data_IF_540878368268
#
_entry.id   IF_540878368268
#
_cell.length_a   1.000
_cell.length_b   1.000
_cell.length_c   1.000
_cell.angle_alpha   90.00
_cell.angle_beta   90.00
_cell.angle_gamma   90.00
#
_symmetry.space_group_name_H-M   'P 1'
#
loop_
_entity.id
_entity.type
_entity.pdbx_description
1 polymer ?
#
# COMPACT_ATOMS: atom_id res chain seq x y z
N UNK A 1 39.98 -56.18 -10.05
CA UNK A 1 41.49 -56.24 -9.74
C UNK A 1 41.96 -54.78 -9.77
N UNK A 2 42.92 -54.30 -8.83
CA UNK A 2 44.20 -53.33 -9.16
C UNK A 2 42.98 -51.77 -9.30
N UNK A 3 42.91 -50.76 -8.58
CA UNK A 3 44.40 -49.81 -7.89
C UNK A 3 45.17 -48.77 -8.70
N UNK A 4 45.44 -47.60 -8.51
CA UNK A 4 46.15 -47.17 -7.51
C UNK A 4 46.11 -46.01 -7.02
N UNK A 5 46.13 -45.25 -5.82
CA UNK A 5 46.40 -44.32 -4.92
C UNK A 5 46.29 -43.05 -5.26
N UNK A 6 46.47 -42.02 -4.47
CA UNK A 6 46.75 -41.40 -3.41
C UNK A 6 47.26 -40.43 -2.09
N UNK A 7 47.27 -40.33 -0.63
CA UNK A 7 47.25 -39.73 -0.27
C UNK A 7 48.21 -39.00 -0.25
N UNK A 8 47.96 -37.07 0.12
CA UNK A 8 49.40 -36.41 1.24
C UNK A 8 48.20 -35.20 1.44
N UNK A 9 49.11 -34.97 2.87
CA UNK A 9 48.42 -33.33 3.40
C UNK A 9 49.81 -32.49 3.62
N UNK A 10 48.93 -31.12 3.73
CA UNK A 10 50.23 -30.28 5.06
C UNK A 10 49.98 -29.88 6.19
N UNK A 11 50.83 -29.45 6.70
CA UNK A 11 49.88 -29.22 8.41
C UNK A 11 50.27 -28.35 8.81
N UNK A 12 49.51 -28.16 10.17
CA UNK A 12 49.76 -27.11 11.46
C UNK A 12 50.57 -26.11 11.61
N UNK A 13 49.58 -24.63 11.74
CA UNK A 13 49.67 -23.95 12.86
C UNK A 13 51.62 -23.37 13.01
N UNK A 14 51.64 -21.80 13.55
CA UNK A 14 52.60 -21.41 14.50
C UNK A 14 51.63 -20.06 15.35
N UNK A 15 52.00 -20.28 16.23
CA UNK A 15 51.41 -19.50 17.60
C UNK A 15 52.00 -18.10 17.77
N UNK A 16 52.10 -17.12 17.84
CA UNK A 16 52.47 -15.84 18.61
C UNK A 16 51.41 -15.53 19.41
N UNK A 17 52.23 -15.05 20.53
CA UNK A 17 51.04 -13.92 21.29
C UNK A 17 52.09 -12.88 22.02
N UNK A 18 50.46 -12.07 22.80
CA UNK A 18 51.17 -10.72 23.74
C UNK A 18 50.89 -9.39 23.25
N UNK A 19 50.13 -8.82 23.79
CA UNK A 19 49.93 -7.17 23.51
C UNK A 19 48.58 -6.50 23.72
N UNK A 20 48.94 -6.34 25.25
CA UNK A 20 48.16 -5.13 25.48
C UNK A 20 48.52 -4.05 26.39
N UNK A 21 48.80 -2.71 26.48
CA UNK A 21 48.26 -2.31 27.43
C UNK A 21 47.20 -0.64 27.82
N UNK A 22 46.33 -0.65 28.82
CA UNK A 22 46.03 0.29 29.36
C UNK A 22 45.71 1.42 28.37
N UNK A 23 44.20 2.32 29.16
CA UNK A 23 43.32 3.35 29.29
C UNK A 23 44.27 4.28 29.71
N UNK A 24 43.72 5.88 29.31
CA UNK A 24 44.19 6.89 30.00
C UNK A 24 43.02 7.76 29.61
N UNK A 25 42.76 8.66 30.83
CA UNK A 25 42.08 9.15 31.01
C UNK A 25 42.35 10.78 31.46
N UNK A 26 41.43 11.69 32.16
CA UNK A 26 41.86 13.28 32.21
C UNK A 26 42.23 14.00 31.14
N UNK A 27 41.91 15.41 31.34
CA UNK A 27 40.82 16.13 31.57
C UNK A 27 40.58 17.24 31.16
N UNK A 28 39.45 18.05 31.36
CA UNK A 28 38.84 19.51 31.33
C UNK A 28 40.25 20.00 31.87
N UNK A 29 39.77 21.52 31.08
CA UNK A 29 39.68 22.42 32.12
C UNK A 29 38.80 23.98 31.21
N UNK A 30 38.09 24.82 32.27
CA UNK A 30 37.36 25.87 32.37
C UNK A 30 36.56 26.44 31.12
N UNK A 31 35.42 26.92 32.02
CA UNK A 31 34.35 28.14 32.42
C UNK A 31 35.08 29.27 31.25
N UNK A 32 33.49 29.93 30.26
CA UNK A 32 33.55 31.17 30.52
C UNK A 32 32.22 31.45 30.80
N UNK A 33 31.88 32.22 31.09
CA UNK A 33 30.34 33.29 31.51
C UNK A 33 30.70 34.09 30.55
N UNK A 34 29.44 34.52 29.88
CA UNK A 34 28.94 35.95 29.10
C UNK A 34 28.25 36.47 30.03
N UNK A 35 28.31 38.13 30.64
CA UNK A 35 27.31 38.13 30.90
C UNK A 35 27.15 39.74 29.68
N UNK A 36 25.95 40.18 29.47
CA UNK A 36 25.58 41.88 28.95
C UNK A 36 23.83 41.91 29.29
N UNK A 37 24.00 42.61 30.84
CA UNK A 37 23.51 43.94 31.13
C UNK A 37 22.99 44.06 30.12
N UNK A 38 21.99 44.67 30.63
CA UNK A 38 21.05 45.82 30.10
C UNK A 38 19.88 46.93 31.04
N UNK A 39 20.36 47.45 31.75
CA UNK A 39 20.05 48.13 33.15
C UNK A 39 18.98 48.85 32.79
N UNK A 40 17.59 49.14 33.78
CA UNK A 40 16.69 50.70 33.92
C UNK A 40 15.69 49.68 33.76
N UNK A 41 14.81 51.06 34.45
CA UNK A 41 14.59 51.92 35.58
C UNK A 41 13.25 52.21 35.93
N UNK A 42 12.68 51.80 37.38
CA UNK A 42 11.37 52.65 37.70
C UNK A 42 9.91 52.21 36.90
N UNK A 43 8.94 51.82 37.73
CA UNK A 43 8.44 52.35 39.39
C UNK A 43 6.89 52.86 39.27
N UNK A 44 6.14 52.59 40.05
CA UNK A 44 4.66 52.93 40.72
C UNK A 44 3.94 52.22 39.23
N UNK A 45 2.14 52.64 39.38
CA UNK A 45 1.60 52.22 40.66
C UNK A 45 0.14 52.21 40.66
N UNK A 46 -0.65 52.23 41.88
CA UNK A 46 -1.79 51.83 41.55
C UNK A 46 -2.92 52.39 40.84
N UNK A 47 -3.95 51.45 40.14
CA UNK A 47 -4.83 52.19 39.45
C UNK A 47 -6.05 50.88 39.38
N UNK A 48 -6.90 51.23 40.45
CA UNK A 48 -8.01 50.08 40.63
C UNK A 48 -9.58 51.29 40.05
N UNK A 49 -10.23 50.99 39.35
CA UNK A 49 -11.01 51.17 38.67
C UNK A 49 -12.17 50.29 38.38
N UNK A 50 -13.54 50.40 38.52
CA UNK A 50 -14.25 49.48 38.71
C UNK A 50 -15.70 49.53 37.67
N UNK A 51 -16.14 48.84 37.32
CA UNK A 51 -17.65 48.67 35.97
C UNK A 51 -17.78 50.01 35.34
N UNK A 52 -18.12 49.14 34.07
CA UNK A 52 -19.55 49.49 33.96
C UNK A 52 -20.13 48.36 32.60
N UNK A 53 -21.19 47.99 33.15
CA UNK A 53 -22.10 46.60 31.99
C UNK A 53 -23.23 47.35 31.19
N UNK A 54 -22.66 47.53 29.71
CA UNK A 54 -24.53 48.28 29.28
C UNK A 54 -24.73 47.40 28.41
N UNK A 55 -26.14 46.86 28.97
CA UNK A 55 -27.02 45.88 27.96
C UNK A 55 -28.25 46.67 28.09
N UNK A 56 -28.61 47.03 26.85
CA UNK A 56 -29.96 47.72 26.75
C UNK A 56 -30.76 46.49 25.74
N UNK A 57 -32.20 46.67 26.16
CA UNK A 57 -33.25 45.93 26.33
C UNK A 57 -34.14 46.29 23.90
N UNK A 58 -34.55 45.66 23.70
CA UNK A 58 -35.64 45.39 22.57
C UNK A 58 -36.67 46.32 22.45
N UNK A 59 -37.44 47.07 21.32
CA UNK A 59 -38.51 46.93 21.27
C UNK A 59 -39.42 48.02 21.47
N UNK A 60 -40.97 48.12 21.05
CA UNK A 60 -41.71 47.19 19.93
C UNK A 60 -41.71 48.15 18.90
N UNK A 61 -42.81 47.17 17.78
CA UNK A 61 -43.72 47.36 16.94
C UNK A 61 -43.69 48.53 15.65
N UNK A 62 -43.99 47.91 14.52
CA UNK A 62 -45.16 47.01 14.33
C UNK A 62 -45.15 46.96 12.56
N UNK A 63 -45.68 45.91 11.94
CA UNK A 63 -47.35 45.68 11.77
C UNK A 63 -47.40 44.38 11.00
N UNK A 64 -48.37 44.28 10.16
CA UNK A 64 -48.59 42.77 9.55
C UNK A 64 -49.84 42.95 8.46
N UNK A 65 -50.17 42.19 7.47
CA UNK A 65 -51.05 42.09 6.38
C UNK A 65 -50.81 40.35 5.65
N UNK A 66 -51.69 40.03 5.27
CA UNK A 66 -51.62 38.20 4.93
C UNK A 66 -51.81 38.08 3.71
N UNK A 67 -51.33 37.16 2.96
CA UNK A 67 -51.87 36.06 2.12
C UNK A 67 -50.77 34.75 2.21
N UNK A 68 -51.47 33.58 1.84
CA UNK A 68 -50.54 32.18 1.82
C UNK A 68 -51.10 31.77 0.36
N UNK A 69 -51.18 29.93 -0.25
CA UNK A 69 -50.97 28.98 0.99
C UNK A 69 -49.72 27.97 0.31
N UNK A 70 -49.41 27.28 1.40
CA UNK A 70 -49.09 25.48 1.10
C UNK A 70 -48.12 25.45 -0.01
N UNK A 71 -47.01 24.73 0.57
CA UNK A 71 -46.61 23.16 -0.05
C UNK A 71 -45.69 22.55 1.20
N UNK A 72 -45.77 21.45 1.27
CA UNK A 72 -45.69 20.31 2.22
C UNK A 72 -43.91 20.17 2.71
N UNK A 73 -43.87 20.19 3.89
CA UNK A 73 -42.92 19.30 4.74
C UNK A 73 -41.36 19.43 3.94
N UNK A 74 -40.38 20.21 4.25
CA UNK A 74 -39.30 20.23 4.20
C UNK A 74 -38.80 19.92 5.67
N UNK A 75 -38.25 18.63 4.95
CA UNK A 75 -37.86 17.83 6.33
C UNK A 75 -36.27 18.94 7.41
N UNK A 76 -36.79 18.70 8.66
CA UNK A 76 -35.74 19.51 9.49
C UNK A 76 -34.27 19.13 9.56
N UNK A 77 -33.92 20.17 8.63
CA UNK A 77 -32.25 19.67 8.26
C UNK A 77 -31.61 20.52 9.93
N UNK A 78 -31.29 19.62 10.67
CA UNK A 78 -30.76 19.46 11.99
C UNK A 78 -29.42 19.98 11.64
N UNK A 79 -29.24 21.48 11.83
CA UNK A 79 -27.66 21.80 11.24
C UNK A 79 -26.37 21.76 13.14
N UNK A 80 -26.65 20.75 13.34
CA UNK A 80 -25.46 20.38 14.28
C UNK A 80 -24.23 21.04 13.46
N UNK A 81 -23.51 22.69 14.05
CA UNK A 81 -22.51 22.68 13.69
C UNK A 81 -21.13 21.40 13.74
N UNK A 82 -20.94 20.86 12.26
CA UNK A 82 -19.67 19.83 12.96
C UNK A 82 -18.59 20.48 12.88
N UNK A 83 -17.64 20.10 14.39
CA UNK A 83 -16.09 20.63 13.79
C UNK A 83 -15.62 20.35 13.22
N UNK A 84 -14.92 21.58 12.79
CA UNK A 84 -13.51 21.04 11.50
C UNK A 84 -12.63 19.73 12.09
N UNK A 85 -12.56 19.33 12.69
CA UNK A 85 -12.02 18.10 14.08
C UNK A 85 -13.06 17.00 13.92
N UNK A 86 -14.10 17.24 13.67
CA UNK A 86 -14.95 15.99 13.49
C UNK A 86 -15.02 15.86 12.32
N UNK A 87 -14.93 17.00 10.81
CA UNK A 87 -14.78 15.85 9.68
C UNK A 87 -13.33 15.47 9.11
N UNK A 88 -12.58 15.68 10.11
CA UNK A 88 -11.10 15.07 10.06
C UNK A 88 -11.15 13.50 10.73
N UNK A 89 -11.45 13.66 11.78
CA UNK A 89 -12.42 12.09 12.50
C UNK A 89 -13.35 11.20 11.58
N UNK A 90 -14.20 12.11 10.88
CA UNK A 90 -14.83 10.91 9.77
C UNK A 90 -14.58 10.83 8.70
N UNK A 91 -13.12 11.46 8.06
CA UNK A 91 -12.34 11.32 6.88
C UNK A 91 -11.07 9.75 7.43
N UNK A 92 -10.41 10.47 9.05
CA UNK A 92 -9.66 9.19 9.31
C UNK A 92 -10.75 7.96 9.79
N UNK A 93 -11.74 7.97 9.96
CA UNK A 93 -12.58 6.85 10.59
C UNK A 93 -12.56 6.06 9.47
N UNK A 94 -13.14 6.25 8.31
CA UNK A 94 -13.57 5.65 6.83
C UNK A 94 -11.85 5.38 6.42
N UNK A 95 -10.71 6.01 6.04
CA UNK A 95 -9.70 5.26 6.39
C UNK A 95 -9.40 4.13 6.81
N UNK A 96 -9.79 4.38 8.25
CA UNK A 96 -9.51 3.27 9.04
C UNK A 96 -9.95 2.16 8.36
N UNK A 97 -11.47 2.13 8.35
CA UNK A 97 -12.20 0.67 8.16
C UNK A 97 -11.59 0.10 6.72
N UNK A 98 -11.49 0.83 5.62
CA UNK A 98 -10.48 0.60 4.31
C UNK A 98 -9.42 -0.12 4.81
N UNK A 99 -8.66 0.47 4.98
CA UNK A 99 -7.10 -0.54 5.93
C UNK A 99 -7.67 -1.30 6.44
N UNK A 100 -8.31 -1.39 7.70
CA UNK A 100 -8.62 -2.61 8.21
C UNK A 100 -9.53 -3.88 7.42
N UNK A 101 -10.12 -3.50 6.56
CA UNK A 101 -10.61 -4.57 5.49
C UNK A 101 -9.28 -5.52 4.67
N UNK A 102 -8.88 -4.40 4.01
CA UNK A 102 -7.45 -4.98 3.40
C UNK A 102 -6.71 -5.28 3.89
N UNK A 103 -6.43 -4.84 5.47
CA UNK A 103 -5.11 -5.45 6.33
C UNK A 103 -5.95 -7.08 6.80
N UNK A 104 -7.44 -7.23 6.76
CA UNK A 104 -8.05 -8.31 7.55
C UNK A 104 -7.86 -9.22 6.18
N UNK A 105 -8.28 -9.11 4.92
CA UNK A 105 -7.77 -10.08 3.95
C UNK A 105 -6.65 -10.80 3.14
N UNK A 106 -5.58 -9.64 3.38
CA UNK A 106 -4.14 -10.12 3.20
C UNK A 106 -3.79 -10.69 4.51
N UNK A 107 -4.10 -10.78 5.54
CA UNK A 107 -3.72 -11.77 6.71
C UNK A 107 -4.63 -12.98 6.43
N UNK A 108 -6.02 -13.50 5.99
CA UNK A 108 -6.89 -14.08 6.08
C UNK A 108 -6.41 -15.24 5.07
N UNK A 109 -5.55 -14.54 3.21
CA UNK A 109 -5.54 -14.85 2.06
C UNK A 109 -6.55 -14.88 1.52
N UNK A 110 -7.54 -13.95 1.67
CA UNK A 110 -8.85 -13.87 1.00
C UNK A 110 -8.56 -12.74 -0.06
N UNK A 111 -9.01 -13.22 -1.51
CA UNK A 111 -9.02 -11.63 -2.44
C UNK A 111 -9.70 -10.63 -2.06
N UNK A 112 -9.33 -10.17 -2.37
CA UNK A 112 -10.11 -8.74 -2.02
C UNK A 112 -11.10 -8.33 -2.98
N UNK A 113 -12.26 -7.67 -2.69
CA UNK A 113 -13.17 -7.45 -3.46
C UNK A 113 -13.21 -6.10 -4.54
N UNK A 114 -12.55 -5.98 -5.55
CA UNK A 114 -13.04 -4.76 -6.60
C UNK A 114 -13.24 -4.56 -7.43
N UNK A 115 -14.51 -3.74 -6.99
CA UNK A 115 -15.20 -3.29 -7.98
C UNK A 115 -15.00 -2.81 -8.88
N UNK A 116 -14.32 -1.89 -9.10
CA UNK A 116 -13.63 -1.21 -10.38
C UNK A 116 -11.92 -2.12 -10.77
N UNK A 117 -11.64 -2.25 -11.87
CA UNK A 117 -10.08 -2.79 -11.54
C UNK A 117 -9.97 -4.54 -11.80
N UNK A 118 -10.69 -5.10 -11.75
CA UNK A 118 -10.82 -6.53 -11.89
C UNK A 118 -9.92 -7.08 -10.70
N UNK A 119 -9.50 -8.24 -11.63
CA UNK A 119 -7.92 -8.72 -11.42
C UNK A 119 -6.63 -8.02 -11.15
N UNK A 120 -6.58 -7.17 -11.68
CA UNK A 120 -5.54 -6.23 -11.50
C UNK A 120 -5.47 -5.39 -10.54
N UNK A 121 -6.35 -5.09 -10.07
CA UNK A 121 -6.74 -4.85 -8.39
C UNK A 121 -5.88 -5.39 -7.36
N UNK A 122 -6.63 -7.03 -7.79
CA UNK A 122 -5.56 -7.78 -6.33
C UNK A 122 -3.94 -8.09 -6.62
N UNK A 123 -3.70 -7.99 -8.26
CA UNK A 123 -2.42 -7.93 -8.99
C UNK A 123 -1.56 -6.84 -7.94
N UNK A 124 -2.16 -5.59 -7.66
CA UNK A 124 -1.34 -4.63 -6.97
C UNK A 124 -1.62 -4.84 -5.66
N UNK A 125 -2.69 -5.25 -4.88
CA UNK A 125 -2.84 -5.41 -4.03
C UNK A 125 -1.69 -6.55 -3.26
N UNK A 126 -1.42 -7.44 -3.77
CA UNK A 126 -0.36 -8.80 -3.73
C UNK A 126 1.31 -8.08 -3.99
N UNK A 127 1.38 -7.50 -4.75
CA UNK A 127 2.64 -7.02 -5.36
C UNK A 127 3.39 -6.79 -3.78
N UNK A 128 4.63 -6.73 -3.88
CA UNK A 128 6.22 -6.66 -3.88
C UNK A 128 5.45 -4.82 -3.14
N UNK A 129 4.99 -3.93 -4.04
CA UNK A 129 4.70 -2.49 -2.97
C UNK A 129 4.21 -2.67 -1.93
N UNK A 130 2.92 -3.54 -1.83
CA UNK A 130 1.94 -3.61 -0.71
C UNK A 130 2.88 -4.27 0.69
N UNK A 131 3.66 -4.29 0.49
CA UNK A 131 4.58 -4.29 2.03
C UNK A 131 5.49 -3.31 1.98
N UNK A 132 5.81 -2.59 3.37
CA UNK A 132 6.97 -1.28 3.57
C UNK A 132 7.93 -2.67 5.05
N UNK A 133 8.84 -2.81 4.72
CA UNK A 133 10.11 -3.30 5.10
C UNK A 133 9.63 -4.28 6.32
N UNK A 134 8.29 -5.09 5.84
CA UNK A 134 7.90 -6.38 6.22
C UNK A 134 6.33 -6.58 6.62
N UNK A 135 6.21 -5.17 6.72
CA UNK A 135 4.56 -4.95 7.82
C UNK A 135 3.96 -4.86 6.19
N UNK A 136 3.04 -5.51 5.87
CA UNK A 136 2.02 -5.04 4.73
C UNK A 136 1.32 -3.61 4.91
N UNK A 137 1.39 -3.10 4.11
CA UNK A 137 1.12 -1.98 3.83
C UNK A 137 0.06 -1.41 4.21
N UNK A 138 -1.04 -1.69 4.41
CA UNK A 138 -2.58 -1.77 4.79
C UNK A 138 -2.29 -1.77 6.16
N UNK A 139 -1.71 -2.20 6.95
CA UNK A 139 -1.42 -2.32 8.59
C UNK A 139 -1.09 -0.96 8.89
N UNK A 140 -0.03 -0.66 7.99
CA UNK A 140 0.40 0.55 8.55
C UNK A 140 -0.46 1.92 8.79
N UNK A 141 -1.12 1.51 7.20
CA UNK A 141 -2.52 2.44 6.96
C UNK A 141 -3.40 2.63 8.31
N UNK A 142 -3.75 1.74 8.56
CA UNK A 142 -4.48 0.90 9.61
C UNK A 142 -4.16 1.91 10.63
N UNK A 143 -2.49 1.65 11.02
CA UNK A 143 -2.17 2.53 12.62
C UNK A 143 -2.43 4.12 12.32
N UNK A 144 -2.18 4.54 10.77
CA UNK A 144 -2.02 6.10 10.88
C UNK A 144 -3.45 6.46 11.31
N UNK A 145 -4.20 5.93 9.66
CA UNK A 145 -5.51 6.44 9.90
C UNK A 145 -5.99 6.66 11.49
N UNK A 146 -6.05 5.71 12.39
CA UNK A 146 -6.49 5.09 14.00
C UNK A 146 -6.32 6.05 14.79
N UNK A 147 -4.80 6.33 14.21
CA UNK A 147 -4.15 7.48 14.96
C UNK A 147 -4.68 9.03 14.82
N UNK A 148 -4.42 9.38 13.67
CA UNK A 148 -5.66 10.29 13.07
C UNK A 148 -6.11 11.16 13.46
N UNK A 149 -7.76 9.75 13.33
CA UNK A 149 -8.98 9.80 13.58
C UNK A 149 -9.21 10.05 15.42
N UNK A 150 -8.47 8.89 16.60
CA UNK A 150 -8.34 9.67 17.87
C UNK A 150 -7.56 10.78 18.15
N UNK A 151 -6.62 11.52 16.75
CA UNK A 151 -6.29 12.69 17.53
C UNK A 151 -7.27 13.85 17.36
N UNK A 152 -7.62 13.37 16.36
CA UNK A 152 -8.95 14.33 15.58
C UNK A 152 -10.13 14.50 17.09
N UNK A 153 -10.62 13.18 17.15
CA UNK A 153 -11.64 13.27 18.23
C UNK A 153 -11.20 13.92 19.31
N UNK A 154 -9.69 13.54 20.17
CA UNK A 154 -9.63 14.42 21.19
C UNK A 154 -9.32 15.43 21.64
N UNK A 155 -8.66 16.47 19.99
CA UNK A 155 -8.55 17.50 19.65
C UNK A 155 -10.38 18.36 19.70
N UNK A 156 -11.18 17.33 19.43
CA UNK A 156 -12.50 17.77 19.24
C UNK A 156 -13.03 18.11 20.57
N UNK A 157 -12.98 17.12 21.53
CA UNK A 157 -13.59 17.36 22.47
C UNK A 157 -12.46 17.63 23.76
N UNK A 158 -11.21 18.60 23.63
CA UNK A 158 -10.49 19.64 24.17
C UNK A 158 -9.88 18.95 25.42
N UNK A 159 -9.76 17.18 24.66
CA UNK A 159 -9.64 16.39 25.90
C UNK A 159 -7.92 16.04 25.51
N UNK A 160 -6.68 16.02 25.59
CA UNK A 160 -5.71 15.42 24.85
C UNK A 160 -4.73 14.74 25.80
N UNK A 161 -4.72 13.01 25.69
CA UNK A 161 -3.89 12.07 26.40
C UNK A 161 -2.33 12.70 26.57
N UNK A 162 -2.42 11.76 28.05
CA UNK A 162 -0.49 12.17 28.36
C UNK A 162 -0.16 13.40 28.39
N UNK A 163 -1.18 14.93 28.52
CA UNK A 163 -0.32 15.47 29.02
C UNK A 163 -0.16 16.59 28.06
N UNK A 164 -0.36 16.53 27.00
CA UNK A 164 -0.17 17.13 25.56
C UNK A 164 -1.20 18.54 25.70
N UNK A 165 -0.60 19.61 25.32
CA UNK A 165 -1.50 20.79 24.73
C UNK A 165 -1.80 20.49 23.03
N UNK A 166 -2.40 21.48 23.08
CA UNK A 166 -3.73 22.07 21.82
C UNK A 166 -2.59 22.19 20.62
N UNK A 167 -1.48 22.56 20.97
CA UNK A 167 -0.23 23.41 19.66
C UNK A 167 0.11 22.01 19.35
N UNK A 168 0.76 21.50 20.44
CA UNK A 168 1.48 19.88 19.76
C UNK A 168 0.55 18.53 19.17
N UNK A 169 -0.68 18.29 19.74
CA UNK A 169 -1.95 17.38 19.33
C UNK A 169 -2.14 18.35 18.05
N UNK A 170 -1.90 19.34 17.37
CA UNK A 170 -2.34 19.49 16.37
C UNK A 170 -1.14 19.56 15.54
N UNK A 171 0.30 20.46 15.85
CA UNK A 171 1.45 19.40 15.22
C UNK A 171 1.52 17.77 14.87
N UNK A 172 1.23 17.52 15.75
CA UNK A 172 1.13 15.43 15.81
C UNK A 172 0.09 15.41 14.12
N UNK A 173 -1.03 15.67 14.59
CA UNK A 173 -1.92 15.81 13.31
C UNK A 173 -1.64 16.16 11.99
N UNK A 174 -0.92 17.70 11.96
CA UNK A 174 -0.57 17.61 10.48
C UNK A 174 0.85 16.67 9.86
N UNK A 175 2.00 16.79 10.74
CA UNK A 175 2.83 15.52 10.82
C UNK A 175 2.41 14.43 10.02
N UNK A 176 1.48 13.52 10.97
CA UNK A 176 0.47 12.61 10.42
C UNK A 176 -0.19 12.41 9.43
N UNK A 177 -0.97 13.61 8.90
CA UNK A 177 -1.50 13.94 7.67
C UNK A 177 -0.42 14.11 6.58
N UNK A 178 0.35 15.10 6.45
CA UNK A 178 1.23 15.26 5.49
C UNK A 178 2.02 13.66 5.60
N UNK A 179 2.49 12.61 6.40
CA UNK A 179 3.43 11.43 6.44
C UNK A 179 2.23 10.37 5.44
N UNK A 180 0.75 10.49 5.55
CA UNK A 180 0.01 9.72 4.53
C UNK A 180 -0.46 10.30 3.85
N UNK A 181 -0.51 11.69 3.44
CA UNK A 181 -0.34 12.31 1.85
C UNK A 181 0.74 12.09 0.97
N UNK A 182 1.80 12.03 1.61
CA UNK A 182 2.86 11.79 1.08
C UNK A 182 3.83 10.39 0.24
N UNK A 183 2.71 9.43 1.28
CA UNK A 183 2.91 7.84 1.18
C UNK A 183 1.90 7.79 -0.15
N UNK A 184 0.76 8.12 0.09
CA UNK A 184 -0.02 7.93 -0.71
C UNK A 184 0.11 8.75 -2.59
N UNK A 185 1.08 9.61 -2.34
CA UNK A 185 1.27 10.32 -3.80
C UNK A 185 2.79 9.62 -3.68
N UNK A 186 3.53 8.79 -3.55
CA UNK A 186 4.45 7.74 -3.87
C UNK A 186 3.79 6.89 -4.68
N UNK A 187 2.78 6.43 -3.60
CA UNK A 187 2.22 5.02 -4.44
C UNK A 187 1.44 5.14 -5.45
N UNK A 188 0.97 6.61 -5.34
CA UNK A 188 0.58 6.85 -6.48
C UNK A 188 1.18 7.21 -8.43
N UNK A 189 2.39 7.24 -7.51
CA UNK A 189 3.31 7.45 -8.80
C UNK A 189 4.02 5.85 -9.21
N UNK A 190 4.61 5.05 -8.08
CA UNK A 190 4.16 3.48 -8.88
C UNK A 190 3.34 3.02 -9.35
N UNK A 191 1.83 3.78 -9.00
CA UNK A 191 0.62 2.80 -9.70
C UNK A 191 0.86 2.96 -11.31
N UNK A 192 1.24 4.47 -11.43
CA UNK A 192 1.01 5.19 -12.74
C UNK A 192 2.13 4.98 -13.46
N UNK A 193 3.31 4.29 -13.22
CA UNK A 193 4.79 3.69 -13.80
C UNK A 193 4.90 2.72 -13.81
N UNK A 194 4.99 1.59 -12.83
CA UNK A 194 4.89 0.52 -12.80
C UNK A 194 4.21 -0.49 -13.43
N UNK A 195 2.61 -0.09 -13.32
CA UNK A 195 1.30 -0.45 -13.52
C UNK A 195 0.69 0.50 -14.92
N UNK A 196 1.26 0.36 -16.01
CA UNK A 196 0.36 1.47 -16.89
C UNK A 196 -1.13 0.72 -17.37
N UNK A 197 -2.15 1.14 -17.00
CA UNK A 197 -3.31 0.87 -17.95
C UNK A 197 -3.80 0.25 -16.48
N UNK A 198 -3.38 -0.30 -15.52
CA UNK A 198 -4.55 -0.99 -14.59
C UNK A 198 -4.92 -0.13 -13.63
N UNK A 199 -6.02 -0.54 -13.02
CA UNK A 199 -6.91 0.37 -11.89
C UNK A 199 -6.84 -0.15 -11.06
N UNK A 200 -6.89 0.23 -9.49
CA UNK A 200 -6.79 -0.17 -8.00
C UNK A 200 -7.79 0.69 -7.65
N UNK A 201 -9.07 0.30 -7.47
CA UNK A 201 -10.12 0.84 -6.62
C UNK A 201 -9.85 1.50 -5.17
N UNK A 202 -9.09 0.87 -4.26
CA UNK A 202 -8.64 0.67 -3.14
C UNK A 202 -7.53 1.94 -2.98
N UNK A 203 -6.59 1.78 -3.76
CA UNK A 203 -5.61 2.54 -4.39
C UNK A 203 -5.78 4.28 -4.43
N UNK A 204 -7.30 3.72 -5.06
CA UNK A 204 -7.52 5.64 -5.10
C UNK A 204 -8.69 6.07 -4.13
N UNK A 205 -8.70 5.68 -3.55
CA UNK A 205 -9.58 5.63 -2.26
C UNK A 205 -9.22 6.25 -1.29
N UNK A 206 -8.24 5.33 -1.09
CA UNK A 206 -6.97 5.80 -0.11
C UNK A 206 -5.75 6.88 -0.07
N UNK A 207 -5.79 7.42 -1.41
CA UNK A 207 -5.08 8.56 -2.34
C UNK A 207 -6.38 9.77 -1.24
N UNK A 208 -7.36 10.04 -2.11
CA UNK A 208 -8.36 10.74 -2.29
C UNK A 208 -9.14 10.65 -0.49
N UNK A 209 -8.76 9.99 0.39
CA UNK A 209 -8.53 10.15 1.84
C UNK A 209 -7.85 11.02 2.53
N UNK A 210 -6.51 10.37 2.33
CA UNK A 210 -5.30 11.21 2.51
C UNK A 210 -4.96 11.98 2.16
N UNK A 211 -5.77 12.87 0.93
CA UNK A 211 -5.46 14.21 0.25
C UNK A 211 -6.46 14.88 1.20
N UNK A 212 -7.52 14.28 1.28
CA UNK A 212 -8.92 14.81 1.70
C UNK A 212 -8.69 15.59 3.17
N UNK A 213 -7.65 14.58 4.26
CA UNK A 213 -7.29 14.60 5.34
C UNK A 213 -6.52 15.32 5.61
N UNK A 214 -5.68 15.53 4.78
CA UNK A 214 -4.72 16.33 4.38
C UNK A 214 -4.90 18.22 4.68
N UNK A 215 -6.06 18.19 3.45
CA UNK A 215 -6.74 19.53 3.62
C UNK A 215 -7.87 20.25 4.12
N UNK A 216 -8.52 19.13 4.48
CA UNK A 216 -9.08 19.62 5.73
C UNK A 216 -8.26 19.81 7.18
N UNK A 217 -7.38 19.22 7.49
CA UNK A 217 -6.69 19.38 8.28
C UNK A 217 -5.50 20.75 8.50
N UNK A 218 -5.24 21.40 7.04
CA UNK A 218 -4.05 22.58 6.84
C UNK A 218 -5.70 23.43 6.73
N UNK A 219 -6.54 23.48 6.23
CA UNK A 219 -7.74 24.30 6.73
C UNK A 219 -8.12 24.72 7.84
N UNK A 220 -7.69 23.54 8.69
CA UNK A 220 -8.29 23.68 10.55
C UNK A 220 -7.78 24.71 10.87
N UNK A 221 -6.39 24.17 11.16
CA UNK A 221 -5.35 24.52 11.76
C UNK A 221 -4.47 26.41 10.98
N UNK A 222 -5.36 26.60 9.56
CA UNK A 222 -5.45 27.99 9.47
C UNK A 222 -3.49 28.08 8.75
N UNK A 223 -3.50 29.02 7.61
CA UNK A 223 -2.28 28.76 6.61
C UNK A 223 -1.17 29.66 7.10
N UNK A 224 -1.31 30.56 8.12
CA UNK A 224 -0.21 31.24 8.44
C UNK A 224 0.00 30.16 9.63
N UNK A 225 -0.34 29.25 10.22
CA UNK A 225 0.57 28.23 10.81
C UNK A 225 1.43 27.22 10.65
N UNK A 226 0.89 26.86 9.20
CA UNK A 226 1.31 26.03 8.23
C UNK A 226 2.84 26.82 7.77
N UNK A 227 2.51 28.25 7.53
CA UNK A 227 3.74 29.24 6.76
C UNK A 227 5.01 28.65 7.56
N UNK A 228 4.90 28.84 9.32
CA UNK A 228 5.73 28.68 10.33
C UNK A 228 6.37 27.12 10.10
N UNK A 229 5.64 26.18 9.95
CA UNK A 229 6.17 24.90 10.11
C UNK A 229 6.50 24.36 8.65
N UNK A 230 6.51 25.14 7.72
CA UNK A 230 6.88 24.14 6.40
C UNK A 230 8.37 23.47 6.02
N UNK A 231 8.79 24.08 7.06
CA UNK A 231 10.17 23.52 6.73
C UNK A 231 9.80 21.90 7.25
N UNK A 232 9.41 21.94 9.04
CA UNK A 232 9.58 20.46 9.38
C UNK A 232 8.19 19.36 8.42
N UNK A 233 7.06 20.11 7.62
CA UNK A 233 6.67 19.08 6.94
C UNK A 233 7.33 18.81 5.99
N UNK A 234 8.04 19.86 5.25
CA UNK A 234 9.38 19.21 3.91
C UNK A 234 10.36 18.10 4.43
N UNK A 235 10.47 18.84 5.74
CA UNK A 235 11.61 17.56 6.71
C UNK A 235 10.72 16.27 6.91
N UNK A 236 9.25 16.19 7.06
CA UNK A 236 8.34 15.08 7.17
C UNK A 236 8.39 14.32 5.72
N UNK A 237 7.77 15.29 4.89
CA UNK A 237 7.49 14.71 3.38
C UNK A 237 9.14 13.95 2.48
N UNK A 238 10.54 14.60 2.69
CA UNK A 238 11.59 14.16 2.81
C UNK A 238 11.85 12.83 3.54
N UNK A 239 11.68 12.77 4.56
CA UNK A 239 11.92 11.58 5.39
C UNK A 239 11.14 10.01 4.93
N UNK A 240 9.62 10.12 4.45
CA UNK A 240 9.13 9.36 4.36
C UNK A 240 9.02 8.98 2.88
N UNK A 241 9.34 9.73 2.01
CA UNK A 241 9.91 9.30 0.67
C UNK A 241 11.11 8.69 0.29
N UNK A 242 12.54 9.10 1.27
CA UNK A 242 13.14 8.30 1.50
C UNK A 242 13.05 7.24 2.13
N UNK A 243 12.22 6.79 2.88
CA UNK A 243 11.98 5.48 3.64
C UNK A 243 11.27 4.83 2.77
N UNK A 244 10.49 5.27 2.19
CA UNK A 244 9.46 4.22 1.26
C UNK A 244 10.47 3.94 -0.14
N UNK A 245 11.60 4.97 -0.76
CA UNK A 245 12.16 4.65 -1.90
C UNK A 245 13.46 3.75 -1.03
N UNK A 246 13.92 3.73 0.08
CA UNK A 246 14.98 2.58 0.38
C UNK A 246 14.14 1.64 0.55
N UNK A 247 12.99 1.35 1.13
CA UNK A 247 12.14 0.05 1.31
C UNK A 247 11.63 -0.63 -0.26
N UNK A 248 11.78 0.31 -1.23
CA UNK A 248 11.61 -0.37 -3.04
C UNK A 248 12.95 -0.86 -3.33
N UNK A 249 13.56 0.33 -3.23
CA UNK A 249 14.98 0.42 -4.02
C UNK A 249 16.32 -0.17 -3.76
N UNK A 250 16.09 -0.42 -2.27
CA UNK A 250 17.00 -1.73 -1.47
C UNK A 250 16.64 -2.82 -2.22
N UNK A 251 17.45 -3.81 -2.25
CA UNK A 251 17.10 -5.62 -2.77
C UNK A 251 17.24 -5.98 -1.34
N UNK A 252 16.30 -5.54 0.04
CA UNK A 252 15.55 -6.50 0.71
C UNK A 252 15.22 -7.81 0.27
N UNK A 253 15.52 -8.73 0.64
CA UNK A 253 15.07 -10.02 0.40
C UNK A 253 13.04 -10.02 0.84
N UNK A 254 12.83 -10.21 -0.38
CA UNK A 254 10.77 -10.36 0.01
C UNK A 254 10.82 -10.99 1.41
N UNK A 255 10.16 -9.64 2.49
CA UNK A 255 10.34 -10.03 3.62
C UNK A 255 9.37 -11.27 3.91
N UNK A 256 9.58 -11.48 5.24
CA UNK A 256 9.11 -13.00 5.87
C UNK A 256 7.53 -12.37 6.10
N UNK A 257 6.28 -12.66 5.42
CA UNK A 257 5.26 -12.98 5.52
C UNK A 257 4.76 -12.64 6.98
N UNK A 258 3.89 -12.53 7.86
CA UNK A 258 4.11 -12.90 9.32
C UNK A 258 2.83 -13.89 9.23
N UNK A 259 3.70 -15.14 9.45
CA UNK A 259 3.45 -16.64 9.27
C UNK A 259 4.51 -17.89 8.14
N UNK A 260 5.35 -17.14 7.52
CA UNK A 260 5.72 -17.81 6.56
C UNK A 260 6.82 -18.67 7.00
N UNK A 261 6.32 -19.52 7.83
CA UNK A 261 6.92 -21.00 7.99
C UNK A 261 7.22 -21.78 6.09
N UNK A 262 8.11 -22.34 5.86
CA UNK A 262 8.33 -23.16 4.80
C UNK A 262 6.80 -23.74 4.56
N UNK A 263 6.42 -22.87 2.80
CA UNK A 263 5.69 -23.45 2.23
C UNK A 263 5.78 -24.60 1.61
N UNK A 264 5.09 -25.75 2.24
CA UNK A 264 5.57 -27.48 1.69
C UNK A 264 4.96 -27.34 0.03
N UNK A 265 5.38 -27.73 -1.02
CA UNK A 265 4.82 -27.97 -2.35
C UNK A 265 3.36 -28.73 -2.42
N UNK A 266 2.30 -28.02 -2.94
CA UNK A 266 1.02 -28.29 -2.39
C UNK A 266 0.66 -28.30 -3.99
N UNK A 267 0.34 -29.54 -4.81
CA UNK A 267 -0.39 -29.74 -6.47
C UNK A 267 -1.74 -28.95 -6.01
N UNK A 268 -1.63 -27.75 -7.19
CA UNK A 268 -3.10 -26.91 -7.13
C UNK A 268 -4.31 -27.81 -7.40
N UNK A 269 -5.27 -27.45 -6.84
CA UNK A 269 -6.68 -29.01 -7.16
C UNK A 269 -7.72 -27.71 -8.34
N UNK A 270 -7.64 -28.33 -9.30
CA UNK A 270 -8.13 -27.64 -10.80
C UNK A 270 -9.55 -28.14 -10.35
N UNK A 271 -10.64 -27.08 -9.46
CA UNK A 271 -12.20 -27.65 -9.76
C UNK A 271 -12.63 -27.53 -11.04
N UNK A 272 -12.75 -26.84 -11.93
CA UNK A 272 -13.35 -26.52 -13.17
C UNK A 272 -13.43 -27.69 -14.06
N UNK A 273 -14.52 -28.41 -14.83
CA UNK A 273 -14.25 -28.88 -15.93
C UNK A 273 -13.74 -28.10 -17.35
N UNK A 274 -12.78 -28.91 -18.37
CA UNK A 274 -12.35 -27.94 -19.16
C UNK A 274 -13.42 -27.94 -20.71
N UNK A 275 -13.22 -27.08 -21.36
CA UNK A 275 -14.30 -27.02 -22.27
C UNK A 275 -13.52 -27.59 -23.75
N UNK A 276 -14.32 -27.40 -24.82
CA UNK A 276 -13.55 -28.30 -25.85
C UNK A 276 -12.67 -27.65 -26.39
N UNK A 277 -12.65 -26.24 -26.41
CA UNK A 277 -12.10 -24.74 -27.33
C UNK A 277 -10.66 -25.33 -25.70
N UNK A 278 -11.01 -24.93 -24.85
CA UNK A 278 -9.51 -25.51 -23.93
C UNK A 278 -8.85 -26.37 -23.99
N UNK A 279 -9.56 -27.66 -24.38
CA UNK A 279 -8.83 -29.20 -24.52
C UNK A 279 -7.50 -29.05 -26.02
N UNK A 280 -8.75 -28.48 -27.10
CA UNK A 280 -8.10 -27.96 -28.23
C UNK A 280 -7.02 -27.09 -28.73
N UNK A 281 -7.10 -26.05 -27.58
CA UNK A 281 -5.93 -24.51 -27.46
C UNK A 281 -4.70 -25.22 -26.68
N UNK A 282 -4.85 -26.17 -25.28
CA UNK A 282 -3.94 -26.41 -24.76
C UNK A 282 -3.47 -27.79 -25.03
N UNK A 283 -3.79 -28.58 -26.47
CA UNK A 283 -3.42 -29.82 -26.90
C UNK A 283 -2.39 -28.92 -28.46
N UNK A 284 -2.60 -28.30 -28.62
CA UNK A 284 -1.81 -26.79 -29.88
C UNK A 284 -0.49 -26.24 -29.45
N UNK A 285 -0.85 -26.25 -28.17
CA UNK A 285 0.02 -25.55 -27.03
C UNK A 285 1.31 -26.07 -27.30
N UNK A 286 0.71 -27.34 -26.38
CA UNK A 286 2.35 -28.44 -26.15
C UNK A 286 2.45 -29.24 -27.59
N UNK A 287 2.29 -28.92 -28.43
CA UNK A 287 2.56 -29.72 -30.33
C UNK A 287 3.63 -28.89 -30.44
N UNK A 288 2.80 -27.28 -30.18
CA UNK A 288 4.64 -26.12 -30.76
C UNK A 288 5.56 -26.44 -29.71
N UNK A 289 5.20 -26.83 -28.19
CA UNK A 289 6.27 -26.93 -27.16
C UNK A 289 5.93 -25.61 -26.27
N UNK A 290 5.05 -24.42 -26.48
CA UNK A 290 4.41 -23.82 -25.70
C UNK A 290 4.30 -24.00 -24.01
N UNK A 291 5.61 -22.98 -23.56
CA UNK A 291 5.45 -23.23 -22.22
C UNK A 291 5.13 -22.35 -20.54
N UNK A 292 4.21 -22.85 -19.93
CA UNK A 292 3.36 -21.85 -19.01
C UNK A 292 4.53 -22.50 -17.57
N UNK A 293 5.13 -20.80 -17.73
CA UNK A 293 5.94 -20.80 -16.12
C UNK A 293 5.38 -20.59 -14.55
N UNK A 294 5.15 -20.91 -13.47
CA UNK A 294 4.40 -20.36 -12.60
C UNK A 294 5.08 -21.27 -11.32
N UNK A 295 4.27 -21.20 -10.18
CA UNK A 295 4.55 -20.77 -8.53
C UNK A 295 3.64 -21.79 -8.57
N UNK A 296 2.82 -22.98 -7.41
CA UNK A 296 2.27 -23.49 -6.63
C UNK A 296 1.38 -22.52 -5.80
N UNK A 297 2.11 -21.25 -5.64
CA UNK A 297 1.25 -20.60 -4.21
C UNK A 297 0.50 -19.29 -5.51
N UNK A 298 0.70 -19.32 -6.92
CA UNK A 298 0.70 -18.27 -7.28
C UNK A 298 -0.86 -18.07 -8.21
N UNK A 299 -1.31 -16.71 -7.50
CA UNK A 299 -3.05 -16.78 -7.78
C UNK A 299 -3.66 -16.89 -9.57
N UNK A 300 -3.02 -16.07 -10.25
CA UNK A 300 -2.71 -15.69 -11.26
C UNK A 300 -2.65 -16.91 -12.31
N UNK A 301 -1.71 -18.40 -11.52
CA UNK A 301 -1.22 -19.60 -12.09
C UNK A 301 -2.49 -20.10 -12.09
N UNK A 302 -2.90 -19.96 -10.67
CA UNK A 302 -4.24 -21.24 -10.54
C UNK A 302 -5.48 -20.99 -11.33
N UNK A 303 -5.74 -19.50 -11.68
CA UNK A 303 -6.86 -18.36 -12.45
C UNK A 303 -6.61 -19.24 -13.87
N UNK A 304 -5.44 -18.98 -14.26
CA UNK A 304 -4.68 -19.20 -16.02
C UNK A 304 -4.96 -21.28 -16.09
N UNK A 305 -4.82 -21.60 -15.19
CA UNK A 305 -5.27 -23.35 -14.91
C UNK A 305 -6.45 -23.78 -14.92
N UNK A 306 -7.75 -22.90 -14.48
CA UNK A 306 -8.83 -23.07 -13.69
C UNK A 306 -9.70 -22.44 -15.12
N UNK A 307 -9.46 -21.30 -16.11
CA UNK A 307 -10.14 -21.00 -17.03
C UNK A 307 -9.65 -22.43 -18.54
N UNK A 308 -8.15 -22.72 -18.17
CA UNK A 308 -8.29 -23.93 -18.92
C UNK A 308 -9.38 -25.38 -18.37
N UNK A 309 -9.51 -25.46 -16.83
CA UNK A 309 -10.38 -26.54 -16.61
C UNK A 309 -8.87 -27.88 -16.09
N UNK A 310 -9.91 -28.61 -15.48
CA UNK A 310 -8.99 -29.83 -15.09
C UNK A 310 -7.90 -31.07 -15.98
N UNK A 311 -8.77 -30.86 -17.32
CA UNK A 311 -8.10 -32.10 -18.29
C UNK A 311 -7.38 -31.34 -19.20
N UNK A 312 -7.31 -30.04 -19.76
CA UNK A 312 -6.67 -29.64 -20.99
C UNK A 312 -5.45 -29.13 -19.95
N UNK A 313 -5.26 -28.35 -18.31
CA UNK A 313 -4.23 -27.79 -17.86
C UNK A 313 -3.29 -29.15 -17.49
N UNK A 314 -3.46 -30.92 -17.14
CA UNK A 314 -2.68 -31.66 -17.90
C UNK A 314 -2.44 -31.58 -19.11
N UNK A 315 -3.24 -30.95 -20.20
CA UNK A 315 -2.10 -31.38 -21.73
C UNK A 315 -1.08 -30.29 -21.48
N UNK A 316 -1.22 -29.17 -20.70
CA UNK A 316 -0.16 -28.17 -20.64
C UNK A 316 1.09 -28.27 -20.59
N UNK A 317 1.97 -27.55 -21.37
CA UNK A 317 3.60 -27.52 -20.59
C UNK A 317 4.15 -27.12 -19.56
N UNK A 318 3.61 -27.15 -18.10
CA UNK A 318 3.75 -26.34 -16.97
C UNK A 318 4.77 -26.83 -16.30
N UNK A 319 5.49 -25.52 -16.27
CA UNK A 319 7.06 -25.89 -15.34
C UNK A 319 6.89 -25.12 -13.83
N UNK A 320 6.55 -25.96 -12.92
CA UNK A 320 7.10 -25.63 -11.74
C UNK A 320 8.37 -24.57 -11.24
N UNK A 321 8.66 -23.74 -10.81
CA UNK A 321 9.63 -23.27 -10.64
C UNK A 321 9.97 -23.36 -8.75
N UNK A 322 8.91 -24.18 -8.31
CA UNK A 322 9.56 -24.18 -7.08
C UNK A 322 9.08 -25.54 -6.16
N UNK A 323 9.51 -26.51 -6.92
CA UNK A 323 9.11 -27.42 -6.99
C UNK A 323 9.41 -28.71 -5.09
N UNK A 324 10.61 -27.71 -4.67
CA UNK A 324 11.12 -28.23 -3.23
C UNK A 324 9.82 -27.49 -2.33
N UNK A 325 8.78 -26.81 -2.68
CA UNK A 325 8.58 -25.99 -1.54
C UNK A 325 9.10 -24.44 -1.86
N UNK A 326 8.62 -23.78 -0.61
CA UNK A 326 9.10 -21.97 -1.12
C UNK A 326 9.28 -21.68 0.37
N UNK A 327 10.61 -20.70 0.54
CA UNK A 327 10.94 -20.21 1.45
C UNK A 327 11.46 -18.91 0.87
N UNK A 328 11.74 -17.63 1.46
CA UNK A 328 12.47 -16.58 1.18
C UNK A 328 13.73 -16.95 0.79
N UNK A 329 14.85 -16.49 0.14
CA UNK A 329 15.83 -17.36 -0.74
C UNK A 329 15.96 -18.39 -1.12
N UNK A 330 14.98 -19.29 -1.52
CA UNK A 330 14.88 -20.15 -2.33
C UNK A 330 14.92 -20.46 -3.89
N UNK A 331 15.92 -20.47 -4.10
CA UNK A 331 16.41 -20.56 -5.91
C UNK A 331 15.22 -20.78 -6.25
N UNK A 332 15.16 -20.32 -7.75
CA UNK A 332 14.49 -21.25 -8.74
C UNK A 332 14.56 -22.70 -9.33
N UNK A 333 13.88 -23.48 -9.33
CA UNK A 333 13.82 -24.41 -10.25
C UNK A 333 14.92 -24.82 -11.48
N UNK A 334 15.35 -25.26 -11.88
CA UNK A 334 16.42 -25.38 -12.69
C UNK A 334 16.62 -25.42 -14.31
N UNK A 335 15.20 -25.23 -14.76
CA UNK A 335 14.89 -24.70 -15.70
C UNK A 335 14.52 -23.54 -15.94
N UNK A 336 13.82 -23.03 -14.51
CA UNK A 336 12.97 -21.58 -14.57
C UNK A 336 14.70 -20.44 -14.26
N UNK A 337 15.42 -21.30 -13.92
CA UNK A 337 16.64 -20.63 -13.17
C UNK A 337 17.22 -20.38 -14.37
N UNK A 338 16.81 -20.63 -15.87
CA UNK A 338 17.54 -20.74 -16.83
C UNK A 338 17.50 -19.32 -17.50
N UNK A 339 16.11 -18.75 -17.11
CA UNK A 339 15.22 -17.78 -18.11
C UNK A 339 15.02 -16.49 -17.23
N UNK A 340 14.95 -15.45 -17.41
CA UNK A 340 15.08 -14.33 -16.93
C UNK A 340 13.36 -14.11 -16.31
N UNK A 341 12.48 -14.88 -15.12
CA UNK A 341 11.29 -14.79 -14.69
C UNK A 341 11.10 -13.75 -14.59
N UNK A 342 10.61 -12.22 -14.45
CA UNK A 342 10.24 -11.11 -14.16
C UNK A 342 8.86 -11.46 -13.11
N UNK A 343 8.10 -12.42 -13.21
CA UNK A 343 6.71 -12.34 -12.77
C UNK A 343 5.99 -13.91 -13.11
N UNK A 344 4.90 -14.45 -12.35
CA UNK A 344 4.31 -15.34 -12.67
C UNK A 344 2.34 -14.58 -13.16
N UNK A 345 2.23 -16.36 -13.69
CA UNK A 345 2.25 -16.50 -14.98
C UNK A 345 3.48 -15.97 -16.30
N UNK A 346 4.02 -16.81 -16.50
CA UNK A 346 4.82 -16.40 -17.75
C UNK A 346 5.12 -17.31 -18.93
N UNK A 347 4.51 -16.84 -19.87
CA UNK A 347 4.30 -18.28 -21.47
C UNK A 347 5.59 -17.89 -21.98
N UNK A 348 6.16 -18.46 -22.49
CA UNK A 348 6.86 -18.63 -23.74
C UNK A 348 6.29 -19.53 -24.75
N UNK A 349 5.56 -18.77 -25.65
CA UNK A 349 5.48 -19.40 -27.22
C UNK A 349 5.85 -18.44 -28.29
N UNK A 350 6.20 -19.29 -29.26
CA UNK A 350 7.02 -19.48 -30.55
C UNK A 350 8.21 -18.41 -30.43
N UNK A 351 8.59 -18.27 -28.99
CA UNK A 351 9.81 -17.56 -28.65
C UNK A 351 9.41 -16.07 -27.82
N UNK A 352 8.21 -16.18 -28.40
CA UNK A 352 8.14 -14.46 -27.24
C UNK A 352 7.54 -14.99 -26.42
N UNK A 353 7.46 -14.09 -25.16
CA UNK A 353 7.33 -13.83 -23.54
C UNK A 353 5.89 -13.02 -23.49
N UNK A 354 5.24 -13.45 -22.83
CA UNK A 354 4.05 -13.05 -22.77
C UNK A 354 3.91 -13.25 -20.90
N UNK A 355 3.54 -12.14 -20.49
CA UNK A 355 3.78 -11.95 -18.73
C UNK A 355 2.55 -11.73 -18.25
N UNK A 356 2.16 -12.13 -16.94
CA UNK A 356 1.01 -11.99 -16.37
C UNK A 356 -0.11 -13.21 -17.10
N UNK A 357 -1.28 -13.38 -16.75
CA UNK A 357 -2.67 -13.88 -16.64
C UNK A 357 -2.69 -14.11 -18.15
N UNK A 358 -3.06 -14.81 -18.88
CA UNK A 358 -3.53 -14.60 -20.83
C UNK A 358 -4.46 -14.97 -20.70
N UNK A 359 -5.77 -14.48 -21.59
CA UNK A 359 -6.79 -14.93 -22.23
C UNK A 359 -7.12 -15.81 -23.31
N UNK A 360 -7.77 -16.57 -23.59
CA UNK A 360 -7.80 -17.50 -24.87
C UNK A 360 -7.13 -17.14 -26.00
N UNK A 361 -8.08 -15.89 -26.42
CA UNK A 361 -7.66 -15.09 -27.98
C UNK A 361 -6.07 -14.87 -27.88
N UNK A 362 -6.11 -14.45 -26.93
CA UNK A 362 -4.41 -13.85 -26.90
C UNK A 362 -3.32 -15.37 -27.22
N UNK A 363 -3.46 -16.00 -26.27
CA UNK A 363 -3.07 -17.61 -26.04
C UNK A 363 -2.84 -17.84 -27.95
N UNK A 364 -4.00 -18.52 -28.01
CA UNK A 364 -4.49 -18.80 -29.45
C UNK A 364 -3.71 -17.66 -30.56
N UNK A 365 -3.75 -16.34 -30.78
CA UNK A 365 -2.73 -15.68 -31.76
C UNK A 365 -1.69 -15.75 -31.68
N UNK A 366 -1.21 -15.92 -30.02
CA UNK A 366 0.38 -16.29 -29.97
C UNK A 366 0.51 -17.56 -30.25
N UNK A 367 -0.06 -18.28 -30.58
CA UNK A 367 0.36 -20.27 -30.46
C UNK A 367 -0.03 -19.89 -32.22
N UNK A 368 -0.56 -19.12 -32.87
CA UNK A 368 -0.86 -19.34 -34.43
C UNK A 368 -2.10 -20.59 -34.40
N UNK A 369 -2.85 -20.58 -33.36
CA UNK A 369 -3.93 -21.70 -33.61
C UNK A 369 -5.25 -21.57 -34.45
N UNK A 370 -5.22 -22.34 -35.41
CA UNK A 370 -6.57 -22.85 -36.00
C UNK A 370 -7.46 -23.32 -35.70
N UNK A 371 -8.34 -21.80 -34.80
CA UNK A 371 -9.75 -22.20 -34.27
C UNK A 371 -10.66 -22.98 -34.82
N UNK A 372 -10.93 -22.41 -36.28
CA UNK A 372 -12.06 -23.20 -36.97
C UNK A 372 -13.69 -23.43 -36.56
N UNK A 373 -13.82 -24.46 -35.70
CA UNK A 373 -15.36 -24.29 -35.42
C UNK A 373 -15.40 -23.34 -34.08
N UNK A 374 -14.40 -23.49 -33.78
CA UNK A 374 -14.29 -22.04 -32.75
C UNK A 374 -13.80 -20.65 -32.52
N UNK A 375 -13.58 -20.19 -33.67
CA UNK A 375 -13.65 -18.69 -33.99
C UNK A 375 -13.94 -17.98 -33.49
N UNK A 376 -16.07 -17.94 -33.64
CA UNK A 376 -16.71 -17.74 -33.23
C UNK A 376 -16.84 -17.65 -31.38
N UNK A 377 -16.42 -18.61 -30.49
CA UNK A 377 -16.22 -18.38 -29.55
C UNK A 377 -15.03 -17.30 -29.42
N UNK A 378 -13.85 -17.44 -28.95
CA UNK A 378 -12.39 -16.43 -29.55
C UNK A 378 -13.04 -15.36 -29.89
N UNK A 379 -13.66 -14.93 -30.93
CA UNK A 379 -13.98 -13.51 -31.17
C UNK A 379 -15.49 -12.91 -30.56
N UNK A 380 -15.87 -13.86 -29.49
CA UNK A 380 -16.80 -13.44 -28.55
C UNK A 380 -16.00 -13.19 -27.57
N UNK A 381 -15.11 -14.03 -26.66
CA UNK A 381 -14.26 -13.55 -25.23
C UNK A 381 -13.52 -12.48 -25.58
N UNK A 382 -12.62 -12.23 -27.10
CA UNK A 382 -11.99 -11.05 -27.47
C UNK A 382 -12.74 -9.95 -27.09
N UNK A 383 -13.79 -9.88 -27.62
CA UNK A 383 -14.95 -8.86 -27.25
C UNK A 383 -15.38 -8.34 -26.08
N UNK A 384 -15.21 -9.48 -25.13
CA UNK A 384 -15.27 -9.06 -23.76
C UNK A 384 -14.19 -9.04 -23.05
N UNK A 385 -13.21 -9.31 -23.18
CA UNK A 385 -11.83 -8.78 -22.51
C UNK A 385 -11.78 -7.29 -23.05
N UNK A 386 -12.11 -6.84 -24.31
CA UNK A 386 -11.75 -5.51 -24.99
C UNK A 386 -12.85 -4.50 -24.20
N UNK A 387 -13.86 -5.06 -24.08
CA UNK A 387 -14.85 -4.13 -23.67
C UNK A 387 -14.74 -3.94 -21.91
N UNK A 388 -14.03 -5.22 -21.20
CA UNK A 388 -13.69 -5.27 -19.70
C UNK A 388 -12.57 -4.18 -19.50
N UNK A 389 -11.30 -3.99 -20.82
CA UNK A 389 -10.30 -2.72 -20.80
C UNK A 389 -10.73 -1.66 -21.21
N UNK A 390 -11.87 -1.06 -21.93
CA UNK A 390 -12.59 -0.34 -22.30
C UNK A 390 -13.41 0.68 -21.31
N UNK A 391 -13.84 0.00 -20.45
CA UNK A 391 -14.95 0.88 -19.19
C UNK A 391 -13.86 1.66 -18.21
N UNK A 392 -12.71 1.92 -18.86
CA UNK A 392 -12.01 3.02 -18.28
C UNK A 392 -11.59 4.02 -18.56
N UNK A 393 -12.38 5.20 -18.45
CA UNK A 393 -12.16 6.98 -18.72
C UNK A 393 -10.66 7.19 -18.56
#
# INVERSE_FOLDING_TARGET
>A
MSTFSSLSSPPSSMVYSHGRPRRHHHPLPFSSSFSTQLKSNRGWGHGRLVLLKVKCLNDPSTDASESGPTSLSSSSSTSTGISSYSWCAGLGGLGFLETAYLTYSKLTGSEAFCPIGGGSCSDILNSNYAVVYGIPLPLIGMVAYGAATFLALKLATKDLPFGMDEINGELLLLGTTTSMATTSAYLLYILSTQYPGASCSYCLVSVLLSFSLFFTTTKTLGWQKIRGELGLQLCIAGLVFAALSTSYNATLPPPEKFGEKFLPYTPTEIKAPSSPLALKLATHLRAIGAKMYGAFWCSHCLEQKQMFGREAAKVLDYVECYPEGFKIGTELGKECAKIKIEGFPMWIINGQVLKGYQEFPDLAKASGFEAGEFSEELAKLAKQAEEANNIQP
#
